data_IF_176979857516
#
_entry.id   IF_176979857516
#
_cell.length_a   1.000
_cell.length_b   1.000
_cell.length_c   1.000
_cell.angle_alpha   90.00
_cell.angle_beta   90.00
_cell.angle_gamma   90.00
#
_symmetry.space_group_name_H-M   'P 1'
#
loop_
_entity.id
_entity.type
_entity.pdbx_description
1 polymer ?
#
# COMPACT_ATOMS: atom_id res chain seq x y z
N UNK A 1 7.28 -5.28 -20.97
CA UNK A 1 7.02 -5.24 -19.82
C UNK A 1 7.94 -6.32 -19.31
N UNK A 2 8.45 -6.10 -18.70
CA UNK A 2 10.01 -7.09 -18.26
C UNK A 2 9.25 -8.12 -17.33
N UNK A 3 9.21 -9.28 -17.56
CA UNK A 3 9.24 -10.26 -16.86
C UNK A 3 9.17 -10.35 -15.58
N UNK A 4 10.23 -9.79 -15.10
CA UNK A 4 10.78 -9.67 -13.65
C UNK A 4 9.55 -8.82 -12.24
N UNK A 5 8.71 -7.89 -13.12
CA UNK A 5 7.79 -7.14 -12.42
C UNK A 5 6.74 -7.60 -11.84
N UNK A 6 6.79 -7.77 -10.61
CA UNK A 6 5.81 -7.93 -10.22
C UNK A 6 3.99 -6.77 -10.05
N UNK A 7 3.00 -7.16 -10.61
CA UNK A 7 2.09 -6.54 -10.60
C UNK A 7 1.25 -6.52 -9.35
N UNK A 8 1.12 -5.62 -8.31
CA UNK A 8 0.72 -5.51 -7.20
C UNK A 8 -0.58 -4.85 -7.27
N UNK A 9 -1.54 -4.10 -8.60
CA UNK A 9 -2.64 -3.52 -8.45
C UNK A 9 -2.52 -2.76 -9.81
N UNK A 10 -4.27 -3.24 -9.87
CA UNK A 10 -4.33 -2.71 -11.51
C UNK A 10 -5.51 -2.00 -11.52
N UNK A 11 -5.76 -0.82 -11.94
CA UNK A 11 -7.11 -0.23 -12.59
C UNK A 11 -6.90 0.13 -13.94
N UNK A 12 -8.33 0.85 -14.44
CA UNK A 12 -8.61 1.68 -15.76
C UNK A 12 -7.33 3.08 -15.36
N UNK A 13 -7.09 3.29 -14.42
CA UNK A 13 -5.96 4.28 -14.75
C UNK A 13 -4.72 3.90 -14.36
N UNK A 14 -4.59 3.21 -13.14
CA UNK A 14 -2.92 2.88 -12.77
C UNK A 14 -2.55 1.71 -12.81
N UNK A 15 -1.07 0.89 -12.75
CA UNK A 15 -0.44 0.17 -12.22
C UNK A 15 0.21 0.04 -11.42
N UNK A 16 0.84 -0.82 -10.27
CA UNK A 16 1.10 -0.79 -9.40
C UNK A 16 1.77 -2.13 -9.25
N UNK A 17 3.16 -1.88 -9.57
CA UNK A 17 4.10 -3.18 -9.53
C UNK A 17 5.09 -3.20 -9.09
N UNK A 18 6.01 -3.88 -8.84
CA UNK A 18 7.15 -3.95 -7.65
C UNK A 18 8.27 -4.84 -8.73
N UNK A 19 9.51 -4.04 -8.44
CA UNK A 19 10.73 -5.07 -8.59
C UNK A 19 11.58 -5.05 -7.49
N UNK A 20 11.52 -6.45 -6.98
CA UNK A 20 12.03 -6.57 -6.02
C UNK A 20 10.95 -5.94 -4.91
N UNK A 21 12.30 -5.08 -3.67
CA UNK A 21 11.47 -4.72 -2.52
C UNK A 21 11.25 -3.14 -3.30
N UNK A 22 11.11 -2.82 -4.18
CA UNK A 22 10.89 -1.10 -5.04
C UNK A 22 9.62 -1.26 -5.58
N UNK A 23 8.27 -0.78 -5.04
CA UNK A 23 7.40 0.11 -6.06
C UNK A 23 6.88 0.88 -6.60
N UNK A 24 6.33 0.79 -7.52
CA UNK A 24 6.36 1.88 -8.43
C UNK A 24 5.02 1.98 -9.34
N UNK A 25 4.66 3.13 -9.73
CA UNK A 25 3.33 3.17 -9.70
C UNK A 25 3.68 3.78 -11.15
N UNK A 26 2.40 3.43 -12.52
CA UNK A 26 2.21 3.49 -14.11
C UNK A 26 1.10 4.22 -13.70
N UNK A 27 0.77 5.55 -14.65
CA UNK A 27 -0.25 6.02 -15.13
C UNK A 27 -0.47 5.38 -16.11
N UNK A 28 -1.48 5.12 -16.97
CA UNK A 28 -1.61 3.98 -18.08
C UNK A 28 -2.70 4.92 -18.83
N UNK A 29 -3.01 5.84 -18.46
CA UNK A 29 -3.90 7.12 -19.29
C UNK A 29 -3.02 8.05 -20.25
N UNK A 30 -1.69 8.34 -19.62
CA UNK A 30 -0.80 9.55 -20.01
C UNK A 30 -0.53 9.19 -21.73
N UNK A 31 -1.13 9.92 -21.75
CA UNK A 31 -0.43 10.06 -23.56
C UNK A 31 1.14 10.45 -23.58
N UNK A 32 2.03 10.00 -23.64
CA UNK A 32 3.70 9.98 -23.31
C UNK A 32 4.45 9.61 -22.82
N UNK A 33 5.40 9.12 -22.71
CA UNK A 33 6.33 8.35 -21.50
C UNK A 33 6.47 9.52 -20.66
N UNK A 34 5.35 8.91 -20.00
CA UNK A 34 5.60 9.57 -18.58
C UNK A 34 6.59 8.36 -17.64
N UNK A 35 7.43 8.80 -16.84
CA UNK A 35 8.48 8.17 -15.92
C UNK A 35 7.52 7.57 -14.80
N UNK A 36 7.62 6.13 -14.29
CA UNK A 36 6.82 5.68 -13.34
C UNK A 36 7.53 6.37 -12.08
N UNK A 37 6.60 6.18 -11.11
CA UNK A 37 7.00 7.18 -9.99
C UNK A 37 7.28 6.17 -9.31
N UNK A 38 8.46 6.18 -8.10
CA UNK A 38 8.65 5.69 -7.20
C UNK A 38 7.64 5.61 -6.03
N UNK A 39 7.37 4.88 -5.27
CA UNK A 39 6.30 4.61 -4.25
C UNK A 39 6.83 4.56 -3.50
N UNK A 40 7.48 3.72 -2.79
CA UNK A 40 8.34 3.16 -1.46
C UNK A 40 9.38 1.85 -1.82
N UNK A 41 10.30 1.56 -0.76
CA UNK A 41 11.11 0.03 -0.81
C UNK A 41 10.42 -0.09 0.33
N UNK A 42 10.30 -1.66 0.15
CA UNK A 42 9.78 -2.41 1.64
C UNK A 42 10.94 -3.58 1.67
N UNK A 43 10.99 -3.29 2.81
CA UNK A 43 11.73 -4.90 2.80
C UNK A 43 11.48 -6.30 3.16
N UNK A 44 12.54 -6.92 2.18
CA UNK A 44 11.60 -8.24 2.19
C UNK A 44 10.58 -8.78 1.26
N UNK A 45 10.22 -7.68 0.03
CA UNK A 45 9.13 -7.31 -0.84
C UNK A 45 7.76 -6.81 -0.22
N UNK A 46 7.10 -6.69 -1.25
CA UNK A 46 5.77 -6.32 -0.74
C UNK A 46 4.80 -7.42 -1.41
N UNK A 47 3.89 -7.42 -0.13
CA UNK A 47 3.14 -8.99 0.02
C UNK A 47 1.63 -8.44 -0.99
N UNK A 48 1.33 -7.22 -0.79
CA UNK A 48 0.58 -6.73 -1.49
C UNK A 48 0.11 -5.24 -1.72
N UNK A 49 -0.96 -4.70 -2.04
CA UNK A 49 -1.23 -3.15 -2.41
C UNK A 49 -2.81 -3.35 -3.06
N UNK A 50 -3.30 -1.96 -2.67
CA UNK A 50 -4.33 -1.17 -3.42
C UNK A 50 -3.96 0.08 -3.69
N UNK A 51 -5.03 0.14 -4.78
CA UNK A 51 -5.18 1.86 -5.16
C UNK A 51 -6.64 2.29 -4.64
N UNK A 52 -6.99 2.91 -3.78
CA UNK A 52 -7.70 3.55 -2.97
C UNK A 52 -9.43 3.50 -3.94
N UNK A 53 -10.84 2.98 -3.57
CA UNK A 53 -11.89 3.05 -4.84
C UNK A 53 -11.66 4.45 -5.43
N UNK A 54 -11.40 5.80 -4.39
CA UNK A 54 -11.76 7.35 -5.31
C UNK A 54 -10.04 7.30 -5.61
N UNK A 55 -9.51 6.62 -5.54
CA UNK A 55 -8.13 7.24 -6.50
C UNK A 55 -7.17 8.12 -5.68
N UNK A 56 -7.19 8.57 -4.14
CA UNK A 56 -6.91 9.32 -3.71
C UNK A 56 -5.78 8.84 -3.09
N UNK A 57 -5.26 7.64 -2.87
CA UNK A 57 -3.93 7.22 -2.58
C UNK A 57 -3.62 5.83 -2.56
N UNK A 58 -2.35 5.60 -2.52
CA UNK A 58 -1.98 3.67 -2.74
C UNK A 58 -1.65 3.37 -1.35
N UNK A 59 -2.09 2.06 -0.96
CA UNK A 59 -1.74 1.85 0.37
C UNK A 59 -0.78 0.50 0.17
N UNK A 60 0.18 -0.01 0.39
CA UNK A 60 1.07 -0.83 0.63
C UNK A 60 1.63 -1.83 1.52
N UNK A 61 1.15 -3.13 1.75
CA UNK A 61 1.58 -3.98 2.39
C UNK A 61 2.70 -4.66 2.37
N UNK A 62 3.40 -4.63 3.62
CA UNK A 62 4.40 -5.51 3.83
C UNK A 62 5.05 -6.49 5.12
N UNK A 63 6.73 -5.79 5.16
CA UNK A 63 6.98 -5.09 6.59
C UNK A 63 6.57 -3.85 6.48
N UNK A 64 5.49 -3.69 7.48
CA UNK A 64 4.79 -2.42 7.53
C UNK A 64 3.41 -2.34 6.44
N UNK A 65 2.98 -0.78 6.62
CA UNK A 65 2.20 -0.30 5.53
C UNK A 65 2.42 1.38 5.25
N UNK A 66 2.71 1.31 3.66
CA UNK A 66 2.87 2.43 3.00
C UNK A 66 1.88 3.30 2.59
N UNK A 67 1.53 4.10 2.83
CA UNK A 67 0.32 4.98 2.42
C UNK A 67 1.07 6.10 1.64
N UNK A 68 0.80 6.44 -0.02
CA UNK A 68 1.11 7.54 -0.50
C UNK A 68 0.09 7.77 -1.23
N UNK A 69 0.06 9.75 -1.27
CA UNK A 69 -1.17 10.43 -2.07
C UNK A 69 -0.88 10.81 -2.75
N UNK A 70 -1.83 10.47 -4.16
CA UNK A 70 -1.97 10.55 -5.57
C UNK A 70 -1.93 11.87 -5.81
N UNK A 71 -2.29 12.76 -5.34
CA UNK A 71 -2.83 14.46 -5.32
C UNK A 71 -1.59 14.86 -5.23
N UNK A 72 -0.27 14.73 -4.06
CA UNK A 72 0.77 15.56 -3.53
C UNK A 72 2.00 14.82 -3.50
N UNK A 73 1.81 13.71 -3.85
CA UNK A 73 3.25 12.79 -3.65
C UNK A 73 3.48 12.36 -2.19
N UNK A 74 2.89 12.85 -1.28
CA UNK A 74 3.13 13.01 -0.20
C UNK A 74 2.87 11.52 0.45
N UNK A 75 4.09 11.08 1.44
CA UNK A 75 3.47 9.79 1.87
C UNK A 75 3.95 9.59 3.53
N UNK A 76 3.85 8.16 4.15
CA UNK A 76 4.63 8.01 5.30
C UNK A 76 4.70 6.38 5.80
N UNK A 77 4.61 6.00 6.85
CA UNK A 77 5.28 4.73 6.84
C UNK A 77 4.79 4.53 8.48
N UNK A 78 3.99 3.01 8.70
CA UNK A 78 3.51 3.08 9.77
C UNK A 78 4.12 1.33 10.26
N UNK A 79 5.03 1.38 11.41
CA UNK A 79 5.24 -0.36 11.38
C UNK A 79 6.50 -0.51 10.36
N UNK A 80 7.51 -0.19 9.83
CA UNK A 80 8.40 -0.59 9.70
C UNK A 80 10.00 -0.33 10.30
N UNK A 81 9.71 0.05 11.58
CA UNK A 81 10.98 0.43 12.45
C UNK A 81 11.10 -0.78 13.02
N UNK A 82 12.16 -1.21 13.22
CA UNK A 82 13.38 -2.63 13.65
C UNK A 82 12.37 -3.09 15.04
N UNK A 83 12.06 -2.79 16.01
CA UNK A 83 11.81 -2.41 17.40
C UNK A 83 9.93 -2.58 16.78
N UNK A 84 9.48 -2.45 16.38
CA UNK A 84 7.91 -2.12 15.81
C UNK A 84 7.11 -2.72 14.31
N UNK A 85 7.65 -3.80 13.61
CA UNK A 85 7.55 -4.34 12.35
C UNK A 85 6.22 -5.00 12.94
N UNK A 86 5.13 -4.19 12.27
CA UNK A 86 3.85 -4.71 11.52
C UNK A 86 4.25 -5.71 9.86
N UNK A 87 4.20 -7.18 10.61
CA UNK A 87 4.21 -8.17 9.45
C UNK A 87 3.07 -8.24 8.89
N UNK A 88 2.42 -8.37 7.98
CA UNK A 88 1.81 -7.50 7.20
C UNK A 88 0.76 -8.92 5.91
N UNK A 89 -0.49 -9.26 6.58
CA UNK A 89 -0.48 -10.64 5.69
C UNK A 89 -2.04 -10.18 4.12
N UNK A 90 -1.74 -8.84 4.58
CA UNK A 90 -3.17 -8.42 3.66
C UNK A 90 -3.11 -7.16 3.56
N UNK A 91 -3.77 -6.32 2.55
CA UNK A 91 -4.67 -5.08 2.69
C UNK A 91 -5.78 -5.02 1.95
N UNK A 92 -6.55 -4.79 2.27
CA UNK A 92 -8.21 -4.17 1.11
C UNK A 92 -8.56 -3.20 2.15
N UNK A 93 -9.71 -2.66 1.25
CA UNK A 93 -10.87 -1.48 1.11
C UNK A 93 -11.94 -2.34 1.69
N UNK A 94 -12.81 -1.78 2.66
CA UNK A 94 -13.98 -2.42 2.94
C UNK A 94 -14.90 -1.35 2.43
N UNK A 95 -16.41 -1.92 2.24
CA UNK A 95 -17.78 -1.34 1.42
C UNK A 95 -18.24 -0.54 2.81
N UNK A 96 -17.98 -1.00 3.87
CA UNK A 96 -19.18 -0.74 5.17
C UNK A 96 -17.63 0.57 5.68
N UNK A 97 -16.41 0.81 5.53
CA UNK A 97 -16.00 2.18 5.37
C UNK A 97 -15.67 3.46 5.11
N UNK A 98 -15.89 4.35 5.43
CA UNK A 98 -15.41 5.52 4.75
C UNK A 98 -13.86 5.46 3.62
N UNK A 99 -13.83 5.68 2.07
CA UNK A 99 -13.27 5.80 1.21
C UNK A 99 -11.87 6.16 1.75
N UNK A 100 -11.49 7.03 2.96
CA UNK A 100 -9.73 7.22 3.35
C UNK A 100 -9.43 5.76 4.24
N UNK A 101 -9.91 5.01 4.77
CA UNK A 101 -10.02 3.86 5.22
C UNK A 101 -9.08 2.74 4.69
N UNK A 102 -8.49 1.98 4.76
CA UNK A 102 -7.98 1.01 4.51
C UNK A 102 -7.85 -0.23 6.06
N UNK A 103 -8.27 -1.64 5.91
CA UNK A 103 -7.84 -2.36 6.65
C UNK A 103 -7.12 -3.49 6.40
N UNK A 104 -6.04 -3.98 7.32
CA UNK A 104 -4.89 -5.00 6.69
C UNK A 104 -4.63 -5.69 8.13
N UNK A 105 -4.17 -7.40 7.63
CA UNK A 105 -4.39 -8.02 8.60
C UNK A 105 -2.23 -8.46 8.99
N UNK A 106 -2.35 -8.28 10.57
CA UNK A 106 -0.77 -7.90 10.93
C UNK A 106 -1.21 -8.92 12.14
N UNK A 107 0.55 -9.48 12.15
CA UNK A 107 0.58 -10.21 13.67
C UNK A 107 0.91 -9.23 14.75
N UNK A 108 -0.28 -9.62 15.93
CA UNK A 108 -0.35 -8.36 17.11
C UNK A 108 0.87 -9.05 18.26
N UNK A 109 1.18 -7.86 19.34
CA UNK A 109 1.78 -8.43 20.64
C UNK A 109 1.91 -10.43 21.17
N UNK A 110 0.40 -10.70 21.35
CA UNK A 110 0.02 -11.72 21.37
C UNK A 110 0.25 -12.88 20.58
N UNK A 111 0.85 -12.56 19.54
CA UNK A 111 1.14 -13.74 18.46
C UNK A 111 -0.12 -14.12 17.58
N UNK A 112 -1.43 -13.52 17.44
CA UNK A 112 -2.20 -13.59 16.89
C UNK A 112 -2.14 -12.18 15.59
N UNK A 113 -2.79 -13.09 14.44
CA UNK A 113 -3.33 -12.29 13.35
C UNK A 113 -4.59 -11.79 13.81
N UNK A 114 -4.38 -10.17 13.36
CA UNK A 114 -5.65 -9.54 13.51
C UNK A 114 -5.74 -8.49 12.36
N UNK A 115 -7.36 -8.10 12.27
CA UNK A 115 -7.68 -7.06 11.58
C UNK A 115 -7.16 -5.71 11.94
N UNK A 116 -6.71 -4.85 11.30
CA UNK A 116 -6.40 -3.31 11.70
C UNK A 116 -7.29 -2.80 10.59
N UNK A 117 -7.78 -1.71 11.23
CA UNK A 117 -8.05 -0.35 10.44
C UNK A 117 -7.51 0.54 10.55
N UNK A 118 -6.78 1.28 9.37
CA UNK A 118 -6.22 2.34 9.40
C UNK A 118 -6.94 3.47 8.51
N UNK A 119 -6.74 4.93 9.38
CA UNK A 119 -7.29 6.18 8.51
C UNK A 119 -6.32 6.78 7.54
N UNK A 120 -6.14 6.74 6.62
CA UNK A 120 -5.13 6.85 5.65
C UNK A 120 -4.82 8.87 6.20
N UNK A 121 -5.53 9.10 6.49
CA UNK A 121 -5.90 10.77 6.51
C UNK A 121 -4.90 10.87 7.84
N UNK A 122 -5.04 10.20 9.16
CA UNK A 122 -4.98 10.76 10.18
C UNK A 122 -4.00 9.87 10.74
N UNK A 123 -3.53 9.22 9.98
CA UNK A 123 -2.53 7.76 10.61
C UNK A 123 -3.27 7.35 11.49
N UNK A 124 -4.07 7.18 11.86
CA UNK A 124 -5.01 6.61 13.19
C UNK A 124 -4.82 5.13 12.72
N UNK A 125 -4.91 4.20 13.98
CA UNK A 125 -5.22 2.50 13.45
C UNK A 125 -5.51 2.07 14.79
N UNK A 126 -6.74 1.18 14.50
CA UNK A 126 -7.18 0.42 15.65
C UNK A 126 -7.35 -0.83 15.09
N UNK A 127 -7.85 -1.95 16.13
CA UNK A 127 -7.64 -3.55 16.27
C UNK A 127 -8.97 -3.81 16.36
N UNK A 128 -9.54 -4.59 15.27
CA UNK A 128 -10.73 -5.32 15.56
C UNK A 128 -11.21 -6.61 15.52
#
# INVERSE_FOLDING_TARGET
MDPTNRILFENEQYRLYSVCENVYLKKLTASGSVEDVFISSVYGDPDSALISFGNDFVAIAGCGVTIYFLSNGDSYEIGTEPDNIFWTEGIYQSGEDDFNFVRFTAYTDDNKIRVHRLDASTKKIEVL
#
